data_IF_592208625482
#
_entry.id   IF_592208625482
#
_cell.length_a   1.000
_cell.length_b   1.000
_cell.length_c   1.000
_cell.angle_alpha   90.00
_cell.angle_beta   90.00
_cell.angle_gamma   90.00
#
_symmetry.space_group_name_H-M   'P 1'
#
loop_
_entity.id
_entity.type
_entity.pdbx_description
1 polymer ?
#
# COMPACT_ATOMS: atom_id res chain seq x y z
N UNK A 1 51.24 57.96 -84.60
CA UNK A 1 52.37 58.52 -85.44
C UNK A 1 53.44 57.87 -85.96
N UNK A 2 53.32 57.07 -86.85
CA UNK A 2 54.45 56.33 -87.21
C UNK A 2 55.56 57.33 -87.77
N UNK A 3 56.59 57.30 -86.76
CA UNK A 3 57.71 58.02 -86.98
C UNK A 3 58.84 57.63 -88.26
N UNK A 4 58.71 58.22 -89.09
CA UNK A 4 59.09 57.84 -90.60
C UNK A 4 61.16 56.73 -89.83
N UNK A 5 61.43 57.81 -89.20
CA UNK A 5 62.31 57.15 -88.27
C UNK A 5 62.35 55.56 -87.55
N UNK A 6 61.57 55.78 -86.69
CA UNK A 6 60.41 54.27 -86.14
C UNK A 6 60.56 53.04 -86.96
N UNK A 7 59.76 53.44 -88.26
CA UNK A 7 60.22 52.71 -89.40
C UNK A 7 61.29 52.07 -90.05
N UNK A 8 62.36 53.07 -90.46
CA UNK A 8 63.84 53.28 -90.80
C UNK A 8 64.48 51.95 -89.94
N UNK A 9 64.35 52.16 -88.49
CA UNK A 9 64.92 51.23 -87.12
C UNK A 9 65.11 50.03 -87.53
N UNK A 10 62.93 49.37 -86.96
CA UNK A 10 62.40 48.69 -87.34
C UNK A 10 62.78 47.98 -88.86
N UNK A 11 63.18 48.43 -89.69
CA UNK A 11 63.62 48.18 -91.26
C UNK A 11 64.65 47.17 -91.07
N UNK A 12 65.79 48.05 -90.44
CA UNK A 12 67.22 47.43 -90.13
C UNK A 12 67.33 46.36 -89.37
N UNK A 13 66.69 46.45 -88.49
CA UNK A 13 66.48 45.07 -87.19
C UNK A 13 65.97 43.93 -88.11
N UNK A 14 65.01 44.30 -88.94
CA UNK A 14 63.83 43.15 -89.54
C UNK A 14 64.89 42.39 -90.88
N UNK A 15 66.04 43.65 -91.75
CA UNK A 15 66.89 43.30 -92.19
C UNK A 15 68.28 42.28 -91.88
N UNK A 16 68.40 42.68 -90.58
CA UNK A 16 69.59 42.07 -89.83
C UNK A 16 69.20 40.67 -89.30
N UNK A 17 67.66 40.33 -88.86
CA UNK A 17 66.94 39.02 -88.37
C UNK A 17 67.13 38.42 -89.92
N UNK A 18 66.76 39.07 -90.54
CA UNK A 18 66.47 38.29 -91.92
C UNK A 18 67.92 37.27 -92.35
N UNK A 19 68.95 38.38 -92.11
CA UNK A 19 70.44 37.55 -92.51
C UNK A 19 70.98 37.08 -91.82
N UNK A 20 70.58 37.33 -90.37
CA UNK A 20 71.15 35.69 -89.09
C UNK A 20 70.47 34.71 -89.40
N UNK A 21 68.60 34.49 -89.89
CA UNK A 21 68.25 33.53 -90.21
C UNK A 21 68.99 32.42 -91.21
N UNK A 22 68.98 33.16 -92.69
CA UNK A 22 69.78 32.57 -93.34
C UNK A 22 71.66 32.30 -93.03
N UNK A 23 71.88 32.88 -92.43
CA UNK A 23 73.31 32.68 -91.88
C UNK A 23 73.37 31.22 -91.02
N UNK A 24 71.97 31.13 -90.51
CA UNK A 24 71.81 30.18 -89.28
C UNK A 24 72.01 28.33 -89.80
N UNK A 25 71.35 28.66 -91.27
CA UNK A 25 71.41 27.31 -92.08
C UNK A 25 72.80 27.12 -92.38
N UNK A 26 74.00 27.90 -92.83
CA UNK A 26 75.60 27.65 -92.81
C UNK A 26 76.18 27.29 -91.60
N UNK A 27 76.17 25.97 -91.60
CA UNK A 27 76.55 25.17 -90.59
C UNK A 27 78.01 24.52 -90.74
N UNK A 28 78.71 24.26 -89.81
CA UNK A 28 80.14 23.75 -90.36
C UNK A 28 80.00 22.11 -91.09
N UNK A 29 78.69 21.29 -90.96
CA UNK A 29 78.72 20.60 -91.64
C UNK A 29 78.67 20.95 -93.24
N UNK A 30 77.85 21.93 -93.26
CA UNK A 30 77.29 22.77 -94.63
C UNK A 30 78.84 22.99 -95.05
N UNK A 31 79.50 23.48 -94.70
CA UNK A 31 80.43 24.07 -95.17
C UNK A 31 81.72 22.89 -95.59
N UNK A 32 81.66 21.79 -94.29
CA UNK A 32 82.50 20.84 -94.78
C UNK A 32 82.11 20.01 -96.37
N UNK A 33 80.69 19.70 -96.36
CA UNK A 33 80.20 19.04 -97.65
C UNK A 33 80.24 20.11 -98.89
N UNK A 34 80.21 21.23 -98.44
CA UNK A 34 80.17 22.17 -99.69
C UNK A 34 79.55 21.75 -101.03
N UNK A 35 80.94 20.99 -101.11
CA UNK A 35 81.72 20.60 -102.84
C UNK A 35 80.89 19.28 -102.81
N UNK A 36 80.05 18.84 -102.13
CA UNK A 36 78.93 17.42 -102.31
C UNK A 36 77.55 18.33 -102.60
N UNK A 37 77.21 19.29 -102.05
CA UNK A 37 75.86 19.99 -102.71
C UNK A 37 76.01 20.88 -103.55
N UNK A 38 77.21 20.06 -104.96
CA UNK A 38 76.88 21.61 -105.58
C UNK A 38 76.08 20.86 -106.66
N UNK A 39 75.15 19.66 -106.95
CA UNK A 39 74.33 19.91 -107.85
C UNK A 39 72.57 20.49 -106.95
N UNK A 40 72.64 20.69 -105.76
CA UNK A 40 71.24 21.11 -105.22
C UNK A 40 71.86 22.59 -105.11
N UNK A 41 72.20 23.30 -104.65
CA UNK A 41 72.80 24.38 -104.24
C UNK A 41 73.70 25.47 -105.49
N UNK A 42 73.79 24.54 -106.49
CA UNK A 42 74.52 25.53 -107.66
C UNK A 42 75.91 25.86 -107.93
N UNK A 43 76.37 25.97 -109.03
CA UNK A 43 78.62 26.33 -108.45
C UNK A 43 78.60 27.60 -107.97
N UNK A 44 78.06 28.65 -108.31
CA UNK A 44 78.49 30.01 -107.94
C UNK A 44 78.55 30.16 -106.02
N UNK A 45 77.35 29.65 -105.61
CA UNK A 45 76.78 29.12 -104.39
C UNK A 45 78.07 28.42 -103.79
N UNK A 46 78.20 27.12 -104.43
CA UNK A 46 78.68 26.52 -103.40
C UNK A 46 80.41 26.98 -103.18
N UNK A 47 80.86 27.38 -105.06
CA UNK A 47 81.88 28.20 -105.05
C UNK A 47 82.54 29.20 -103.93
N UNK A 48 81.35 30.19 -103.32
CA UNK A 48 81.14 31.05 -102.24
C UNK A 48 81.26 30.31 -100.66
N UNK A 49 80.34 29.42 -101.13
CA UNK A 49 80.84 28.50 -99.58
C UNK A 49 82.20 27.50 -99.33
N UNK A 50 82.90 27.26 -100.47
CA UNK A 50 84.21 26.95 -100.11
C UNK A 50 85.19 28.03 -99.95
N UNK A 51 85.17 28.85 -100.93
CA UNK A 51 85.65 30.25 -100.80
C UNK A 51 85.61 30.62 -98.96
N UNK A 52 84.53 30.76 -98.21
CA UNK A 52 84.07 31.17 -97.13
C UNK A 52 84.53 30.33 -96.38
N UNK A 53 84.93 28.92 -96.27
CA UNK A 53 85.36 27.92 -95.48
C UNK A 53 86.83 27.89 -95.42
N UNK A 54 87.17 28.27 -96.65
CA UNK A 54 88.59 28.74 -96.56
C UNK A 54 89.30 30.23 -95.83
N UNK A 55 88.70 31.33 -96.19
CA UNK A 55 88.54 32.40 -95.23
C UNK A 55 88.57 32.00 -93.71
N UNK A 56 87.21 31.09 -93.37
CA UNK A 56 87.22 31.14 -91.81
C UNK A 56 87.86 30.33 -91.32
N UNK A 57 88.35 29.24 -92.11
CA UNK A 57 89.46 28.12 -91.67
C UNK A 57 90.71 28.80 -91.38
N UNK A 58 91.20 29.71 -92.64
CA UNK A 58 92.15 30.10 -92.55
C UNK A 58 92.45 31.38 -91.37
N UNK A 59 90.97 32.10 -90.59
CA UNK A 59 91.06 33.04 -90.13
C UNK A 59 91.05 32.47 -88.41
N UNK A 60 90.70 30.93 -87.93
CA UNK A 60 90.42 30.36 -87.31
C UNK A 60 91.92 30.29 -85.99
N UNK A 61 92.92 30.54 -86.64
CA UNK A 61 93.91 30.85 -85.86
C UNK A 61 93.66 32.44 -85.24
N UNK A 62 92.90 32.89 -84.75
CA UNK A 62 92.59 34.34 -83.88
C UNK A 62 92.15 35.33 -84.71
N UNK A 63 91.42 35.65 -83.77
CA UNK A 63 90.39 37.18 -84.03
C UNK A 63 88.69 37.20 -84.62
N UNK A 64 88.14 37.18 -83.80
CA UNK A 64 86.53 37.46 -84.21
C UNK A 64 86.72 38.65 -84.66
N UNK A 65 86.24 39.12 -85.87
CA UNK A 65 86.42 40.19 -86.65
C UNK A 65 87.53 40.75 -87.49
N UNK A 66 87.58 39.27 -88.32
CA UNK A 66 89.17 39.54 -89.67
C UNK A 66 87.92 39.95 -90.44
N UNK A 67 88.14 41.43 -90.91
CA UNK A 67 87.72 42.15 -92.36
C UNK A 67 87.68 41.11 -93.31
N UNK A 68 88.93 40.43 -93.97
CA UNK A 68 88.01 39.19 -94.88
C UNK A 68 86.80 38.08 -94.50
N UNK A 69 87.10 37.47 -93.11
CA UNK A 69 85.55 36.94 -93.03
C UNK A 69 84.37 37.89 -92.76
N UNK A 70 84.36 38.95 -92.50
CA UNK A 70 83.03 40.00 -92.72
C UNK A 70 82.83 40.32 -94.03
N UNK A 71 83.87 40.32 -94.74
CA UNK A 71 83.43 40.84 -96.03
C UNK A 71 82.54 39.45 -97.02
N UNK A 72 83.52 38.18 -96.73
CA UNK A 72 83.08 37.03 -97.29
C UNK A 72 81.85 36.76 -96.78
N UNK A 73 81.47 36.65 -95.32
CA UNK A 73 80.10 36.56 -94.34
C UNK A 73 78.93 37.73 -95.50
N UNK A 74 79.35 38.50 -95.52
CA UNK A 74 78.29 40.02 -96.57
C UNK A 74 78.19 39.20 -97.63
N UNK A 75 79.08 38.78 -98.70
CA UNK A 75 79.33 38.30 -100.16
C UNK A 75 78.18 36.94 -100.22
N UNK A 76 78.57 36.11 -99.15
CA UNK A 76 77.55 34.94 -98.40
C UNK A 76 75.83 35.41 -98.24
N UNK A 77 76.02 36.48 -97.78
CA UNK A 77 74.57 36.68 -97.03
C UNK A 77 74.11 37.34 -98.46
N UNK A 78 74.53 37.70 -99.46
CA UNK A 78 74.31 38.52 -100.19
C UNK A 78 73.82 37.70 -101.43
N UNK A 79 74.43 36.53 -101.78
CA UNK A 79 74.07 35.58 -102.44
C UNK A 79 73.25 34.61 -101.97
N UNK A 80 72.97 34.23 -100.56
CA UNK A 80 71.83 33.51 -99.98
C UNK A 80 70.77 34.09 -100.22
N UNK A 81 70.91 35.60 -100.07
CA UNK A 81 69.12 36.49 -100.35
C UNK A 81 69.07 36.92 -101.85
N UNK A 82 70.18 36.46 -102.66
CA UNK A 82 69.20 36.30 -104.02
C UNK A 82 69.59 34.86 -105.05
N UNK A 83 69.75 34.23 -104.14
CA UNK A 83 69.95 32.80 -105.15
C UNK A 83 68.74 32.02 -104.65
N UNK A 84 67.66 31.36 -105.92
CA UNK A 84 66.97 30.88 -105.43
C UNK A 84 67.21 29.48 -104.62
N UNK A 85 68.47 28.98 -104.88
CA UNK A 85 68.45 27.49 -104.25
C UNK A 85 68.78 27.83 -102.85
N UNK A 86 68.97 28.99 -102.59
CA UNK A 86 69.76 28.85 -100.98
C UNK A 86 68.63 28.58 -100.13
N UNK A 87 67.20 28.80 -100.20
CA UNK A 87 65.83 27.80 -99.70
C UNK A 87 66.37 26.37 -99.57
N UNK A 88 67.38 25.66 -100.55
CA UNK A 88 67.37 23.83 -100.32
C UNK A 88 68.08 23.95 -98.59
N UNK A 89 68.78 25.42 -98.53
CA UNK A 89 69.61 24.75 -97.18
C UNK A 89 68.98 24.66 -95.94
N UNK A 90 67.79 24.64 -96.27
CA UNK A 90 66.63 24.32 -95.27
C UNK A 90 66.44 22.97 -95.02
N UNK A 91 66.38 22.72 -95.97
CA UNK A 91 65.66 21.15 -96.54
C UNK A 91 66.96 20.40 -96.12
N UNK A 92 68.55 20.87 -95.80
CA UNK A 92 69.13 19.76 -95.41
C UNK A 92 69.61 19.56 -93.86
N UNK A 93 68.26 20.05 -92.98
CA UNK A 93 68.02 19.38 -91.48
C UNK A 93 69.74 19.36 -90.81
N UNK A 94 70.51 20.37 -91.26
CA UNK A 94 71.76 20.15 -90.34
C UNK A 94 71.16 21.34 -88.97
N UNK A 95 71.94 21.02 -87.86
CA UNK A 95 71.48 20.86 -86.64
C UNK A 95 72.24 22.48 -86.25
N UNK A 96 71.23 23.53 -86.59
CA UNK A 96 71.44 25.23 -86.19
C UNK A 96 72.21 25.53 -85.39
N UNK A 97 73.16 26.03 -84.76
CA UNK A 97 74.04 26.37 -83.84
C UNK A 97 73.38 26.97 -82.76
N UNK A 98 73.55 26.15 -81.43
CA UNK A 98 73.12 27.24 -80.45
C UNK A 98 73.16 28.57 -80.36
N UNK A 99 74.29 29.37 -80.29
CA UNK A 99 74.82 30.38 -80.37
C UNK A 99 74.30 31.23 -81.29
N UNK A 100 74.17 30.99 -82.89
CA UNK A 100 73.27 31.48 -84.05
C UNK A 100 71.28 31.41 -83.16
N UNK A 101 71.15 30.49 -83.16
CA UNK A 101 69.67 30.53 -82.58
C UNK A 101 69.46 31.69 -81.30
N UNK A 102 70.47 31.67 -80.33
CA UNK A 102 70.16 32.52 -79.21
C UNK A 102 70.24 34.08 -79.73
N UNK A 103 71.47 34.37 -81.10
CA UNK A 103 71.44 35.58 -81.06
C UNK A 103 69.78 35.95 -81.94
N UNK A 104 69.19 34.99 -82.84
CA UNK A 104 68.21 35.45 -83.35
C UNK A 104 67.14 35.35 -81.70
N UNK A 105 66.46 35.00 -81.47
CA UNK A 105 65.60 34.95 -80.15
C UNK A 105 66.26 37.00 -79.47
N UNK A 106 67.59 36.92 -79.75
CA UNK A 106 67.63 38.34 -78.37
C UNK A 106 67.56 39.32 -79.90
N UNK A 107 67.47 39.23 -80.94
CA UNK A 107 67.18 39.98 -82.24
C UNK A 107 65.60 40.04 -82.51
N UNK A 108 64.82 39.15 -82.18
CA UNK A 108 63.27 39.00 -82.43
C UNK A 108 62.79 39.85 -81.14
N UNK A 109 63.32 39.51 -79.62
CA UNK A 109 62.94 40.00 -78.82
C UNK A 109 63.23 41.57 -78.28
N UNK A 110 64.36 42.00 -79.08
CA UNK A 110 64.80 43.35 -79.48
C UNK A 110 63.91 44.00 -80.08
N UNK A 111 63.42 43.58 -81.57
CA UNK A 111 62.46 43.82 -82.50
C UNK A 111 61.23 44.25 -81.69
N UNK A 112 60.68 43.57 -80.92
CA UNK A 112 59.73 43.34 -80.02
C UNK A 112 59.37 44.52 -79.00
N UNK A 113 60.50 45.03 -78.31
CA UNK A 113 61.00 45.88 -77.28
C UNK A 113 60.88 47.27 -78.08
N UNK A 114 61.73 47.36 -79.06
CA UNK A 114 61.74 48.78 -80.12
C UNK A 114 60.36 48.63 -80.98
N UNK A 115 59.65 47.69 -81.26
CA UNK A 115 58.18 48.33 -81.79
C UNK A 115 57.33 49.05 -80.80
N UNK A 116 57.54 48.10 -79.69
CA UNK A 116 56.45 48.55 -78.72
C UNK A 116 57.02 49.98 -78.40
N UNK A 117 57.72 50.70 -78.01
CA UNK A 117 58.58 51.63 -77.70
C UNK A 117 58.37 52.84 -78.56
N UNK A 118 58.32 52.33 -79.85
CA UNK A 118 57.99 53.43 -81.27
C UNK A 118 56.55 53.35 -81.54
N UNK A 119 55.99 52.62 -80.98
CA UNK A 119 54.68 52.54 -81.82
C UNK A 119 54.11 52.58 -80.16
N UNK A 120 53.55 52.92 -78.97
CA UNK A 120 53.12 53.62 -77.56
C UNK A 120 53.38 55.27 -77.47
N UNK A 121 52.45 55.58 -77.81
CA UNK A 121 52.51 56.92 -77.33
C UNK A 121 52.69 57.25 -75.85
N UNK A 122 52.91 57.94 -75.28
CA UNK A 122 52.95 58.99 -73.87
C UNK A 122 51.43 59.26 -73.14
N UNK A 123 50.79 59.09 -73.89
CA UNK A 123 49.23 59.14 -73.06
C UNK A 123 48.55 57.63 -73.15
N UNK A 124 48.85 56.59 -73.89
CA UNK A 124 48.83 55.12 -73.76
C UNK A 124 49.42 54.41 -72.44
N UNK A 125 50.70 54.97 -72.53
CA UNK A 125 51.67 54.54 -71.59
C UNK A 125 50.85 55.07 -69.66
N UNK A 126 50.26 56.89 -69.92
CA UNK A 126 49.71 57.34 -68.71
C UNK A 126 48.51 56.52 -68.19
N UNK A 127 47.83 56.66 -69.40
CA UNK A 127 46.42 55.66 -69.06
C UNK A 127 46.91 54.10 -68.49
N UNK A 128 47.73 53.40 -69.36
CA UNK A 128 48.33 52.07 -68.92
C UNK A 128 48.49 52.09 -67.59
N UNK A 129 49.40 53.29 -66.62
CA UNK A 129 49.92 53.29 -65.79
C UNK A 129 48.88 52.95 -64.69
N UNK A 130 47.63 54.19 -65.29
CA UNK A 130 45.97 54.70 -64.29
C UNK A 130 45.50 53.57 -63.68
N UNK A 131 45.45 52.61 -65.53
CA UNK A 131 44.52 51.26 -65.04
C UNK A 131 44.87 50.25 -64.13
N UNK A 132 46.80 50.21 -64.04
CA UNK A 132 46.91 49.29 -63.42
C UNK A 132 47.33 50.00 -61.67
N UNK A 133 47.20 51.15 -61.29
CA UNK A 133 47.08 51.57 -60.77
C UNK A 133 45.40 51.12 -59.82
N UNK A 134 44.52 51.29 -60.63
CA UNK A 134 43.09 51.28 -60.64
C UNK A 134 42.35 49.45 -59.80
N UNK A 135 43.74 49.07 -60.59
CA UNK A 135 43.37 47.48 -60.39
C UNK A 135 44.01 47.42 -58.72
N UNK A 136 44.97 47.77 -59.07
CA UNK A 136 46.17 47.24 -57.86
C UNK A 136 45.06 48.04 -56.62
N UNK A 137 44.37 48.99 -56.41
CA UNK A 137 43.87 49.63 -55.35
C UNK A 137 42.53 48.72 -55.35
N UNK A 138 42.38 48.09 -56.31
CA UNK A 138 40.76 47.51 -56.05
C UNK A 138 41.70 45.65 -55.67
N UNK A 139 42.69 45.11 -56.19
CA UNK A 139 43.23 44.39 -55.90
C UNK A 139 43.41 44.11 -53.84
N UNK A 140 44.34 45.49 -53.60
CA UNK A 140 44.66 45.52 -52.04
C UNK A 140 43.31 45.66 -51.01
N UNK A 141 42.26 46.19 -51.72
CA UNK A 141 40.86 45.75 -51.14
C UNK A 141 39.90 44.93 -51.16
N UNK A 142 40.11 44.12 -52.23
CA UNK A 142 39.66 42.69 -51.91
C UNK A 142 40.20 41.97 -51.37
N UNK A 143 41.56 42.14 -51.12
CA UNK A 143 42.24 40.95 -50.28
C UNK A 143 42.32 41.55 -48.35
N UNK A 144 41.74 42.50 -48.39
CA UNK A 144 42.21 43.27 -47.27
C UNK A 144 40.53 42.64 -46.62
N UNK A 145 39.58 42.79 -47.70
CA UNK A 145 37.98 42.09 -47.46
C UNK A 145 38.50 40.56 -47.14
N UNK A 146 38.80 40.27 -47.87
CA UNK A 146 38.87 38.47 -47.82
C UNK A 146 39.51 38.04 -46.47
N UNK A 147 40.64 38.54 -46.06
CA UNK A 147 41.50 37.94 -45.34
C UNK A 147 40.97 38.33 -43.71
N UNK A 148 40.03 40.02 -43.81
CA UNK A 148 38.84 40.12 -42.77
C UNK A 148 37.73 39.27 -42.45
N UNK A 149 37.27 38.81 -43.81
CA UNK A 149 36.41 37.71 -44.06
C UNK A 149 36.88 36.19 -43.40
N UNK A 150 37.86 36.13 -43.26
CA UNK A 150 38.40 34.86 -43.19
C UNK A 150 39.02 34.89 -42.16
N UNK A 151 39.18 36.02 -41.17
CA UNK A 151 39.41 35.90 -39.60
C UNK A 151 38.31 36.08 -38.87
N UNK A 152 37.10 36.49 -39.24
CA UNK A 152 35.70 36.78 -39.00
C UNK A 152 35.04 34.81 -38.76
N UNK A 153 35.61 34.03 -40.12
CA UNK A 153 35.34 33.21 -40.52
C UNK A 153 35.76 32.25 -39.10
N UNK A 154 37.00 32.37 -39.50
CA UNK A 154 37.81 31.51 -38.24
C UNK A 154 37.31 31.81 -36.46
N UNK A 155 37.13 32.94 -36.56
CA UNK A 155 36.86 33.31 -35.23
C UNK A 155 35.26 32.46 -34.96
N UNK A 156 34.27 32.96 -35.51
CA UNK A 156 33.23 32.09 -35.85
C UNK A 156 33.17 31.02 -35.79
N UNK A 157 33.64 30.01 -36.31
CA UNK A 157 34.14 28.68 -36.18
C UNK A 157 34.75 28.04 -34.78
N UNK A 158 35.43 28.79 -34.60
CA UNK A 158 35.93 28.40 -32.56
C UNK A 158 34.73 28.57 -31.76
N UNK A 159 34.12 30.06 -31.74
CA UNK A 159 32.62 29.71 -31.03
C UNK A 159 31.80 29.28 -31.00
N UNK A 160 31.58 28.28 -32.30
CA UNK A 160 30.33 27.39 -32.75
C UNK A 160 30.64 25.92 -32.07
N UNK A 161 32.32 25.76 -32.06
CA UNK A 161 32.83 24.72 -31.42
C UNK A 161 32.64 24.82 -30.48
N UNK A 162 33.30 25.83 -29.70
CA UNK A 162 32.91 25.72 -28.33
C UNK A 162 31.83 25.86 -27.66
N UNK A 163 31.01 26.49 -28.16
CA UNK A 163 29.13 26.23 -28.18
C UNK A 163 28.81 24.77 -28.04
N UNK A 164 29.36 24.10 -29.41
CA UNK A 164 28.90 22.80 -29.01
C UNK A 164 29.62 22.27 -28.08
N UNK A 165 30.44 22.44 -27.74
CA UNK A 165 31.07 21.31 -26.68
C UNK A 165 30.45 21.97 -25.07
N UNK A 166 30.14 22.93 -24.99
CA UNK A 166 28.92 23.21 -23.72
C UNK A 166 27.67 22.40 -23.77
N UNK A 167 27.32 22.76 -25.07
CA UNK A 167 25.71 22.15 -25.21
C UNK A 167 26.21 20.55 -24.73
N UNK A 168 27.18 19.86 -25.17
CA UNK A 168 27.44 18.72 -24.99
C UNK A 168 27.50 17.80 -24.29
N UNK A 169 28.80 18.57 -22.87
CA UNK A 169 28.48 18.70 -22.03
C UNK A 169 27.64 18.50 -20.44
N UNK A 170 26.65 19.72 -21.27
CA UNK A 170 25.35 19.79 -20.63
C UNK A 170 24.59 18.60 -20.67
N UNK A 171 23.89 18.03 -21.87
CA UNK A 171 23.48 17.11 -22.71
C UNK A 171 24.46 15.90 -21.65
N UNK A 172 25.24 15.64 -21.36
CA UNK A 172 25.84 14.41 -21.07
C UNK A 172 25.65 14.00 -19.43
N UNK A 173 25.27 15.69 -18.86
CA UNK A 173 25.66 15.40 -17.25
C UNK A 173 24.07 15.06 -17.38
N UNK A 174 23.44 15.85 -17.96
CA UNK A 174 21.97 15.93 -17.86
C UNK A 174 21.75 13.97 -17.95
N UNK A 175 22.23 13.40 -19.26
CA UNK A 175 21.38 12.13 -19.51
C UNK A 175 22.23 11.07 -17.97
N UNK A 176 23.41 11.49 -17.70
CA UNK A 176 23.77 10.81 -16.40
C UNK A 176 22.68 11.16 -15.28
N UNK A 177 22.71 12.64 -14.76
CA UNK A 177 21.83 12.89 -13.91
C UNK A 177 19.81 11.75 -14.01
N UNK A 178 19.36 11.73 -15.26
CA UNK A 178 18.15 11.31 -15.97
C UNK A 178 18.35 9.48 -15.54
N UNK A 179 19.87 9.29 -16.19
CA UNK A 179 19.96 7.35 -15.72
C UNK A 179 20.00 7.36 -13.77
N UNK A 180 20.75 8.17 -13.64
CA UNK A 180 21.05 7.94 -11.67
C UNK A 180 19.70 8.15 -11.22
N UNK A 181 18.47 9.05 -11.71
CA UNK A 181 17.11 9.23 -11.34
C UNK A 181 16.33 7.65 -11.51
N UNK A 182 16.23 7.59 -12.80
CA UNK A 182 15.31 6.29 -13.10
C UNK A 182 16.02 5.14 -12.53
N UNK A 183 17.41 5.01 -12.15
CA UNK A 183 17.39 3.82 -11.84
C UNK A 183 17.36 3.86 -10.26
N UNK A 184 17.60 5.15 -9.25
CA UNK A 184 17.22 5.04 -7.65
C UNK A 184 15.82 4.78 -7.85
N UNK A 185 14.78 5.62 -8.54
CA UNK A 185 13.41 5.67 -8.43
C UNK A 185 12.88 3.96 -8.89
N UNK A 186 13.51 3.45 -9.60
CA UNK A 186 13.54 1.93 -9.68
C UNK A 186 13.50 0.94 -8.50
N UNK A 187 14.78 1.53 -8.19
CA UNK A 187 15.58 0.37 -7.10
C UNK A 187 14.58 0.91 -5.27
N UNK A 188 13.99 2.03 -5.40
CA UNK A 188 12.99 2.56 -4.71
C UNK A 188 11.77 1.84 -4.96
N UNK A 189 10.98 1.44 -5.74
CA UNK A 189 9.77 1.06 -5.93
C UNK A 189 9.73 0.10 -6.00
N UNK A 190 11.16 -1.19 -6.35
CA UNK A 190 10.92 -2.44 -6.00
C UNK A 190 10.98 -2.39 -4.50
N UNK A 191 11.77 -1.68 -3.49
CA UNK A 191 12.04 -1.95 -2.11
C UNK A 191 10.25 -1.54 -1.70
N UNK A 192 9.92 -0.76 -2.02
CA UNK A 192 8.78 -0.17 -1.61
C UNK A 192 7.60 -1.42 -2.08
N UNK A 193 7.66 -1.87 -3.19
CA UNK A 193 6.44 -3.25 -3.37
C UNK A 193 6.66 -4.20 -3.02
N UNK A 194 8.19 -4.69 -2.18
CA UNK A 194 8.79 -5.87 -1.51
C UNK A 194 8.17 -5.67 0.23
N UNK A 195 8.89 -4.03 0.58
CA UNK A 195 7.91 -4.55 1.98
C UNK A 195 6.74 -4.24 1.87
N UNK A 196 5.33 -3.39 1.26
CA UNK A 196 4.13 -3.70 1.01
C UNK A 196 3.95 -5.15 1.14
N UNK A 197 4.35 -5.99 0.39
CA UNK A 197 3.57 -7.15 0.25
C UNK A 197 4.23 -7.80 1.92
N UNK A 198 5.66 -7.87 2.00
CA UNK A 198 5.77 -8.06 3.27
C UNK A 198 5.09 -7.72 4.71
N UNK A 199 4.59 -6.52 4.77
CA UNK A 199 3.79 -6.18 6.02
C UNK A 199 2.64 -6.77 5.77
N UNK A 200 1.83 -6.69 4.14
CA UNK A 200 0.12 -6.77 4.04
C UNK A 200 0.05 -8.76 4.62
N UNK A 201 1.37 -9.38 3.95
CA UNK A 201 1.40 -10.79 4.33
C UNK A 201 1.44 -11.33 6.29
N UNK A 202 1.88 -10.46 6.78
CA UNK A 202 1.91 -10.30 8.11
C UNK A 202 1.20 -9.61 9.03
N UNK A 203 0.39 -8.84 8.47
CA UNK A 203 -0.67 -8.15 8.69
C UNK A 203 -2.19 -9.28 8.43
N UNK A 204 -2.02 -9.89 7.28
CA UNK A 204 -2.98 -11.21 7.05
C UNK A 204 -2.69 -12.22 8.10
N UNK A 205 -1.35 -12.82 8.16
CA UNK A 205 -1.23 -13.89 9.10
C UNK A 205 -1.36 -13.54 10.59
N UNK A 206 -1.26 -11.96 10.80
CA UNK A 206 -1.57 -11.63 12.54
C UNK A 206 -3.30 -11.69 12.65
N UNK A 207 -4.13 -11.12 11.48
CA UNK A 207 -5.45 -10.98 11.46
C UNK A 207 -5.87 -12.39 11.71
N UNK A 208 -5.32 -13.64 10.93
CA UNK A 208 -5.77 -15.61 10.81
C UNK A 208 -5.42 -15.70 12.16
N UNK A 209 -4.44 -15.39 13.01
CA UNK A 209 -4.15 -16.09 14.23
C UNK A 209 -5.17 -15.18 15.28
N UNK A 210 -5.49 -13.96 15.20
CA UNK A 210 -6.65 -12.96 15.91
C UNK A 210 -7.65 -13.92 15.73
N UNK A 211 -8.31 -14.30 14.47
CA UNK A 211 -9.58 -15.23 14.49
C UNK A 211 -9.79 -16.34 14.85
N UNK A 212 -8.53 -17.09 14.63
CA UNK A 212 -8.44 -18.55 15.21
C UNK A 212 -8.77 -18.57 17.04
N UNK A 213 -7.85 -17.41 17.42
CA UNK A 213 -7.68 -17.51 19.03
C UNK A 213 -9.62 -16.62 19.46
N UNK A 214 -10.26 -16.33 18.86
CA UNK A 214 -11.51 -15.35 18.70
C UNK A 214 -12.35 -17.01 18.77
N UNK A 215 -12.40 -17.57 17.72
CA UNK A 215 -12.86 -19.07 17.30
C UNK A 215 -13.19 -19.57 18.49
N UNK A 216 -11.98 -20.38 19.09
CA UNK A 216 -11.38 -20.57 19.87
C UNK A 216 -11.75 -20.21 21.75
N UNK A 217 -11.96 -18.84 21.90
CA UNK A 217 -12.73 -18.35 22.76
C UNK A 217 -14.26 -18.46 22.75
N UNK A 218 -14.77 -18.29 21.22
CA UNK A 218 -16.01 -18.46 21.21
C UNK A 218 -16.79 -20.34 21.19
N UNK A 219 -15.74 -20.96 21.18
CA UNK A 219 -16.31 -22.53 21.30
C UNK A 219 -16.35 -22.73 22.50
N UNK A 220 -15.15 -22.15 23.30
CA UNK A 220 -15.16 -22.53 24.88
C UNK A 220 -16.15 -22.07 25.52
N UNK A 221 -16.59 -20.45 25.19
CA UNK A 221 -18.09 -20.15 25.86
C UNK A 221 -19.13 -20.73 25.53
N UNK A 222 -19.37 -20.86 24.02
CA UNK A 222 -20.82 -22.21 23.97
C UNK A 222 -20.58 -23.46 24.77
N UNK A 223 -19.35 -24.02 24.97
CA UNK A 223 -19.35 -25.09 25.56
C UNK A 223 -19.51 -24.73 27.12
N UNK A 224 -19.22 -24.14 27.47
CA UNK A 224 -19.66 -23.53 29.02
C UNK A 224 -20.93 -23.03 29.51
N UNK A 225 -21.66 -22.62 28.48
CA UNK A 225 -22.68 -21.78 28.81
C UNK A 225 -24.00 -23.48 28.61
N UNK A 226 -23.20 -24.17 28.07
CA UNK A 226 -24.08 -25.67 27.52
C UNK A 226 -24.24 -26.32 28.46
N UNK A 227 -22.68 -26.07 29.39
CA UNK A 227 -22.59 -27.25 30.38
C UNK A 227 -23.53 -26.53 31.42
N UNK A 228 -23.52 -25.11 31.66
CA UNK A 228 -24.05 -24.52 32.64
C UNK A 228 -25.32 -24.72 32.57
N UNK A 229 -25.97 -24.30 31.64
CA UNK A 229 -27.50 -24.82 31.22
C UNK A 229 -27.82 -26.20 31.51
N UNK A 230 -27.01 -27.15 31.32
CA UNK A 230 -27.35 -28.96 32.08
C UNK A 230 -27.00 -28.62 33.30
N UNK A 231 -26.20 -28.12 33.97
CA UNK A 231 -26.02 -28.44 35.57
C UNK A 231 -27.64 -27.36 36.26
N UNK A 232 -27.87 -26.27 35.43
CA UNK A 232 -28.72 -26.02 36.19
C UNK A 232 -30.32 -26.74 35.94
N UNK A 233 -30.44 -27.32 34.70
CA UNK A 233 -31.50 -28.35 34.77
C UNK A 233 -31.85 -29.40 35.35
N UNK A 234 -30.55 -29.79 35.56
CA UNK A 234 -29.98 -31.42 36.45
C UNK A 234 -30.25 -30.96 37.98
N UNK A 235 -29.80 -29.25 38.53
CA UNK A 235 -30.04 -29.14 39.54
C UNK A 235 -31.95 -28.23 39.59
N UNK A 236 -32.50 -28.04 38.93
CA UNK A 236 -33.70 -27.83 39.10
C UNK A 236 -34.45 -29.33 39.29
N UNK A 237 -34.24 -30.26 38.50
CA UNK A 237 -35.12 -31.01 38.66
C UNK A 237 -35.20 -32.10 39.83
N UNK A 238 -33.38 -31.72 40.58
CA UNK A 238 -33.19 -32.34 41.62
C UNK A 238 -33.96 -31.89 42.54
N UNK A 239 -34.44 -29.94 42.76
CA UNK A 239 -35.15 -29.04 43.73
C UNK A 239 -36.66 -29.55 43.16
N UNK A 240 -36.85 -30.15 42.41
CA UNK A 240 -38.60 -30.05 42.04
C UNK A 240 -39.14 -31.77 42.41
N UNK A 241 -37.97 -32.32 42.62
CA UNK A 241 -38.28 -34.21 43.12
C UNK A 241 -37.94 -33.52 44.49
N UNK A 242 -37.15 -33.25 45.65
CA UNK A 242 -36.83 -32.81 46.63
C UNK A 242 -38.29 -32.05 47.25
N UNK A 243 -38.79 -30.96 46.40
CA UNK A 243 -40.13 -29.66 46.65
C UNK A 243 -41.13 -31.29 47.02
N UNK A 244 -41.39 -31.84 46.07
CA UNK A 244 -42.51 -32.60 45.77
C UNK A 244 -42.64 -33.72 47.00
N UNK A 245 -40.86 -34.23 47.37
CA UNK A 245 -41.23 -35.57 48.62
C UNK A 245 -41.32 -34.78 49.46
N UNK A 246 -40.80 -33.65 50.20
CA UNK A 246 -41.16 -32.44 51.12
C UNK A 246 -42.53 -31.97 51.36
N UNK A 247 -43.71 -31.88 50.27
CA UNK A 247 -44.92 -31.94 49.96
C UNK A 247 -45.81 -33.31 50.36
N UNK A 248 -45.36 -34.28 49.83
CA UNK A 248 -45.93 -35.64 50.67
C UNK A 248 -45.89 -36.26 51.10
N UNK A 249 -44.25 -35.66 52.36
CA UNK A 249 -44.35 -36.04 53.54
C UNK A 249 -44.97 -34.90 54.72
N UNK A 250 -45.42 -33.84 54.02
CA UNK A 250 -46.04 -32.59 54.70
C UNK A 250 -47.35 -33.36 55.19
N UNK A 251 -48.04 -34.02 53.77
CA UNK A 251 -49.56 -34.76 53.42
C UNK A 251 -49.79 -35.56 53.99
N UNK A 252 -48.47 -36.37 54.45
CA UNK A 252 -48.75 -37.66 55.29
C UNK A 252 -48.73 -37.52 56.79
N UNK A 253 -47.82 -36.49 57.22
CA UNK A 253 -48.23 -36.12 58.31
C UNK A 253 -49.46 -35.62 58.60
N UNK A 254 -50.38 -34.38 58.03
CA UNK A 254 -51.47 -34.21 58.24
C UNK A 254 -52.24 -35.51 58.05
N UNK A 255 -52.11 -36.13 56.81
CA UNK A 255 -53.14 -37.16 56.96
C UNK A 255 -52.96 -38.40 58.52
N UNK A 256 -52.30 -38.46 59.29
CA UNK A 256 -51.59 -39.43 60.14
C UNK A 256 -52.30 -38.45 61.72
N UNK A 257 -52.58 -37.51 61.38
CA UNK A 257 -53.07 -35.89 62.79
C UNK A 257 -54.44 -36.20 62.42
N UNK A 258 -55.00 -35.71 61.41
CA UNK A 258 -56.22 -35.55 61.24
C UNK A 258 -56.94 -36.87 61.17
N UNK A 259 -56.77 -38.48 60.82
CA UNK A 259 -56.89 -39.64 61.58
C UNK A 259 -56.99 -39.95 62.60
N UNK A 260 -55.96 -39.36 63.71
CA UNK A 260 -55.79 -39.51 64.91
C UNK A 260 -57.20 -38.64 65.85
N UNK A 261 -56.79 -37.48 65.49
CA UNK A 261 -57.75 -36.33 66.05
C UNK A 261 -59.61 -37.11 65.93
N UNK A 262 -59.62 -37.33 64.32
CA UNK A 262 -61.00 -38.11 64.18
C UNK A 262 -60.79 -39.37 65.09
N UNK A 263 -60.30 -40.12 65.11
CA UNK A 263 -60.80 -41.56 65.91
C UNK A 263 -60.62 -40.64 67.38
N UNK A 264 -60.18 -39.38 67.84
CA UNK A 264 -59.91 -39.39 69.17
C UNK A 264 -61.53 -38.52 69.70
N UNK A 265 -62.00 -37.47 68.57
CA UNK A 265 -63.02 -37.12 68.55
C UNK A 265 -64.29 -38.13 68.52
N UNK A 266 -64.66 -39.72 67.90
CA UNK A 266 -65.05 -40.14 67.68
C UNK A 266 -65.31 -40.97 69.33
N UNK A 267 -64.38 -41.30 70.13
CA UNK A 267 -63.64 -41.67 71.38
C UNK A 267 -64.44 -40.91 72.09
N UNK A 268 -64.44 -40.05 71.98
CA UNK A 268 -64.61 -38.96 72.47
C UNK A 268 -66.31 -38.63 72.74
N UNK A 269 -66.52 -38.37 71.78
CA UNK A 269 -68.24 -38.33 71.45
C UNK A 269 -68.81 -39.96 71.85
N UNK A 270 -68.50 -40.83 71.64
CA UNK A 270 -68.55 -42.29 72.25
C UNK A 270 -68.98 -42.20 74.35
N UNK A 271 -67.45 -41.65 74.97
CA UNK A 271 -67.81 -41.64 75.81
C UNK A 271 -68.66 -40.11 76.58
N UNK A 272 -68.87 -39.66 76.06
CA UNK A 272 -69.46 -38.13 76.19
C UNK A 272 -71.24 -38.83 75.99
N UNK A 273 -71.55 -39.69 75.03
CA UNK A 273 -72.94 -40.50 74.81
C UNK A 273 -72.98 -41.11 75.95
N UNK A 274 -72.15 -42.04 76.53
CA UNK A 274 -72.30 -43.41 77.71
C UNK A 274 -72.12 -42.28 79.41
N UNK A 275 -71.37 -41.03 79.59
CA UNK A 275 -71.49 -39.90 80.09
C UNK A 275 -72.86 -39.24 80.27
N UNK A 276 -73.22 -39.10 78.87
CA UNK A 276 -75.11 -38.17 79.60
C UNK A 276 -76.08 -39.56 79.70
N UNK A 277 -75.95 -40.86 79.33
CA UNK A 277 -76.41 -41.38 79.87
C UNK A 277 -76.41 -42.17 81.60
N UNK A 278 -75.40 -42.40 81.56
CA UNK A 278 -75.41 -42.82 83.24
C UNK A 278 -76.12 -40.82 84.05
N UNK A 279 -76.01 -39.90 83.47
CA UNK A 279 -76.24 -38.76 84.01
C UNK A 279 -77.92 -39.15 84.11
N UNK A 280 -78.46 -39.36 83.13
CA UNK A 280 -79.69 -39.84 82.88
C UNK A 280 -80.21 -40.67 85.10
N UNK A 281 -79.61 -41.48 84.62
CA UNK A 281 -79.91 -42.66 85.16
C UNK A 281 -79.71 -42.60 86.73
N UNK A 282 -78.82 -41.43 87.04
CA UNK A 282 -78.56 -41.09 88.14
C UNK A 282 -79.63 -39.87 88.49
N UNK A 283 -80.49 -38.94 87.99
CA UNK A 283 -81.30 -38.39 88.18
C UNK A 283 -82.14 -39.43 88.23
N UNK A 284 -82.51 -40.67 87.13
CA UNK A 284 -83.84 -41.22 87.37
C UNK A 284 -84.05 -41.74 88.65
N UNK A 285 -82.51 -42.53 89.78
CA UNK A 285 -82.39 -42.60 91.00
C UNK A 285 -82.47 -41.92 92.42
N UNK A 286 -82.26 -40.65 91.57
CA UNK A 286 -82.11 -39.06 92.13
C UNK A 286 -83.54 -39.25 92.65
N UNK A 287 -84.30 -39.12 91.85
CA UNK A 287 -85.94 -39.24 91.66
C UNK A 287 -86.22 -40.34 92.32
N UNK A 288 -86.01 -41.84 92.00
CA UNK A 288 -86.81 -43.00 92.89
C UNK A 288 -86.48 -42.65 94.57
N UNK A 289 -85.08 -42.39 94.66
CA UNK A 289 -84.62 -42.18 96.46
C UNK A 289 -85.32 -40.77 96.84
N UNK A 290 -85.80 -39.88 96.05
CA UNK A 290 -86.71 -38.82 96.73
C UNK A 290 -87.77 -39.61 97.02
N UNK A 291 -88.68 -40.21 96.05
CA UNK A 291 -89.89 -40.89 96.36
C UNK A 291 -89.82 -41.99 97.50
N UNK A 292 -88.93 -43.35 97.73
CA UNK A 292 -88.99 -43.60 99.09
C UNK A 292 -88.81 -43.01 100.14
N UNK A 293 -87.59 -41.58 100.16
CA UNK A 293 -87.42 -41.15 101.14
C UNK A 293 -88.80 -40.40 101.94
N UNK A 294 -89.84 -40.07 100.85
CA UNK A 294 -91.18 -39.68 100.94
C UNK A 294 -92.10 -40.55 101.49
N UNK A 295 -91.86 -41.95 100.85
CA UNK A 295 -93.16 -43.22 101.50
C UNK A 295 -92.62 -43.09 102.77
N UNK A 296 -91.17 -43.01 103.37
CA UNK A 296 -90.63 -43.36 104.65
C UNK A 296 -90.89 -42.39 105.67
N UNK A 297 -90.88 -41.12 105.15
CA UNK A 297 -91.50 -40.12 105.93
C UNK A 297 -92.96 -40.36 106.53
N UNK A 298 -93.71 -40.67 104.85
CA UNK A 298 -95.48 -41.02 105.55
C UNK A 298 -95.81 -42.05 106.32
N UNK A 299 -94.91 -43.15 106.00
CA UNK A 299 -95.16 -44.43 107.02
C UNK A 299 -94.87 -44.05 108.65
N UNK A 300 -93.68 -43.11 108.71
CA UNK A 300 -93.38 -42.86 110.09
C UNK A 300 -94.38 -42.13 110.74
N UNK A 301 -94.46 -41.24 110.00
CA UNK A 301 -96.08 -40.22 110.39
C UNK A 301 -97.00 -41.35 110.60
N UNK A 302 -97.57 -41.72 110.03
CA UNK A 302 -98.45 -42.87 110.29
C UNK A 302 -98.53 -43.55 111.13
N UNK A 303 -97.31 -44.35 111.62
CA UNK A 303 -96.60 -44.72 112.98
C UNK A 303 -96.62 -44.32 114.03
N UNK A 304 -96.11 -42.98 113.83
CA UNK A 304 -96.68 -41.80 115.06
C UNK A 304 -97.72 -41.67 115.20
N UNK A 305 -99.22 -41.88 114.25
CA UNK A 305 -100.44 -41.49 114.59
C UNK A 305 -101.08 -42.77 115.20
N UNK A 306 -100.76 -43.63 114.61
CA UNK A 306 -101.33 -45.28 115.34
C UNK A 306 -100.74 -45.50 116.87
N UNK A 307 -99.27 -44.97 117.14
CA UNK A 307 -98.74 -45.11 118.42
C UNK A 307 -99.66 -43.94 119.49
N UNK A 308 -99.84 -42.94 119.44
CA UNK A 308 -100.66 -41.94 119.79
C UNK A 308 -102.33 -42.73 120.33
N UNK A 309 -102.71 -43.28 119.18
CA UNK A 309 -103.87 -43.47 119.37
C UNK A 309 -103.84 -45.14 120.31
N UNK A 310 -102.82 -45.77 120.13
CA UNK A 310 -102.51 -46.55 121.03
C UNK A 310 -102.64 -46.45 122.37
N UNK A 311 -101.86 -44.95 122.63
CA UNK A 311 -102.04 -44.52 124.22
C UNK A 311 -102.93 -43.82 124.54
N UNK A 312 -103.98 -43.54 123.83
CA UNK A 312 -105.09 -42.87 124.02
C UNK A 312 -105.99 -43.37 124.63
N UNK A 313 -105.86 -45.03 124.19
CA UNK A 313 -107.18 -46.08 123.94
C UNK A 313 -106.86 -46.73 125.43
N UNK A 314 -105.19 -47.19 125.39
CA UNK A 314 -104.76 -47.54 126.56
C UNK A 314 -104.99 -46.89 128.00
N UNK A 315 -104.99 -45.54 127.97
CA UNK A 315 -105.13 -44.21 129.17
C UNK A 315 -107.04 -44.71 129.18
N UNK A 316 -107.94 -44.61 128.02
CA UNK A 316 -108.98 -44.75 128.80
C UNK A 316 -109.45 -46.57 129.26
N UNK A 317 -109.07 -47.51 128.85
CA UNK A 317 -109.10 -48.35 129.56
C UNK A 317 -108.36 -48.62 131.25
N UNK A 318 -107.55 -47.64 131.18
CA UNK A 318 -106.65 -47.47 132.62
C UNK A 318 -107.57 -46.87 133.57
N UNK A 319 -109.00 -45.60 132.94
CA UNK A 319 -109.77 -45.35 133.31
C UNK A 319 -110.71 -46.28 133.56
N UNK A 320 -111.44 -46.88 133.24
CA UNK A 320 -112.74 -47.85 133.36
C UNK A 320 -112.15 -48.94 134.50
N UNK A 321 -110.98 -49.41 133.81
CA UNK A 321 -110.55 -50.52 135.50
C UNK A 321 -110.23 -50.04 136.60
N UNK A 322 -110.33 -48.58 136.78
CA UNK A 322 -110.40 -47.95 138.16
C UNK A 322 -111.18 -47.40 138.49
N UNK A 323 -112.29 -47.48 137.84
CA UNK A 323 -113.64 -47.04 137.95
C UNK A 323 -114.65 -48.59 138.27
N UNK A 324 -114.39 -49.68 137.72
CA UNK A 324 -114.80 -50.68 138.49
C UNK A 324 -114.29 -51.62 139.80
N UNK A 325 -112.84 -51.34 140.25
CA UNK A 325 -112.15 -51.37 141.16
C UNK A 325 -113.08 -50.97 142.46
N UNK A 326 -113.11 -49.23 142.57
CA UNK A 326 -113.89 -48.71 143.29
C UNK A 326 -115.72 -48.75 143.62
N UNK A 327 -116.07 -49.19 142.53
CA UNK A 327 -117.30 -50.35 142.74
C UNK A 327 -117.23 -51.71 143.35
N UNK A 328 -116.48 -52.43 143.03
CA UNK A 328 -116.19 -53.96 143.93
C UNK A 328 -115.93 -53.79 145.17
N UNK A 329 -114.83 -52.62 145.58
CA UNK A 329 -114.67 -52.22 147.05
C UNK A 329 -115.90 -52.08 148.09
N UNK A 330 -117.00 -51.78 147.61
CA UNK A 330 -118.25 -50.55 148.67
C UNK A 330 -118.96 -52.15 148.67
N UNK A 331 -118.91 -53.22 147.53
CA UNK A 331 -119.95 -54.44 147.91
C UNK A 331 -119.26 -54.94 149.04
N UNK A 332 -118.17 -55.42 148.66
CA UNK A 332 -117.73 -56.44 149.84
C UNK A 332 -117.58 -56.00 151.42
N UNK A 333 -117.62 -54.55 151.32
CA UNK A 333 -117.87 -54.02 152.68
C UNK A 333 -119.18 -54.15 153.44
N UNK A 334 -120.34 -54.52 152.37
CA UNK A 334 -121.79 -54.42 153.19
C UNK A 334 -121.82 -56.10 153.62
N UNK A 335 -120.89 -56.83 152.70
CA UNK A 335 -121.46 -58.16 152.80
C UNK A 335 -120.67 -58.72 154.01
N UNK A 336 -119.69 -58.34 154.65
CA UNK A 336 -118.48 -58.24 155.88
C UNK A 336 -119.74 -58.06 156.86
N UNK A 337 -121.10 -56.76 157.11
CA UNK A 337 -121.21 -56.57 158.04
C UNK A 337 -122.84 -57.44 158.42
N UNK A 338 -123.19 -58.31 157.27
CA UNK A 338 -124.20 -59.15 157.68
C UNK A 338 -123.91 -60.62 157.89
N UNK A 339 -122.71 -61.13 158.08
CA UNK A 339 -121.99 -61.99 158.66
C UNK A 339 -121.38 -62.10 159.95
N UNK A 340 -121.45 -60.73 160.47
CA UNK A 340 -121.39 -60.75 162.33
C UNK A 340 -122.44 -60.69 162.95
N UNK A 341 -123.59 -60.32 162.53
CA UNK A 341 -124.56 -60.66 163.16
C UNK A 341 -125.43 -61.81 163.42
N UNK A 342 -125.28 -62.80 162.56
CA UNK A 342 -125.82 -64.64 162.81
C UNK A 342 -124.69 -64.89 163.93
N UNK A 343 -123.19 -64.50 164.58
CA UNK A 343 -122.81 -65.06 165.44
C UNK A 343 -122.71 -64.77 166.31
N UNK A 344 -123.76 -63.86 166.69
CA UNK A 344 -124.17 -63.17 168.23
C UNK A 344 -125.18 -64.28 169.05
N UNK A 345 -126.11 -64.22 168.05
CA UNK A 345 -127.62 -65.43 168.35
C UNK A 345 -127.29 -66.84 168.91
N UNK A 346 -125.68 -67.58 168.61
CA UNK A 346 -126.02 -68.55 168.74
C UNK A 346 -124.94 -69.20 169.97
N UNK A 347 -124.44 -68.32 170.94
CA UNK A 347 -123.72 -68.61 171.90
C UNK A 347 -124.61 -68.43 173.72
N UNK A 348 -125.76 -68.24 173.12
CA UNK A 348 -126.45 -67.82 174.55
C UNK A 348 -127.49 -69.16 174.58
N UNK A 349 -127.55 -70.13 174.34
CA UNK A 349 -128.02 -71.19 174.47
C UNK A 349 -127.49 -72.43 174.90
N UNK A 350 -126.32 -72.70 175.19
CA UNK A 350 -125.47 -73.54 175.64
C UNK A 350 -125.21 -73.89 177.56
N UNK A 351 -125.28 -72.84 177.84
CA UNK A 351 -124.64 -72.99 179.52
C UNK A 351 -125.89 -73.26 180.38
N UNK A 352 -126.99 -73.51 180.32
CA UNK A 352 -127.95 -73.65 180.98
C UNK A 352 -128.72 -75.06 181.19
N UNK A 353 -127.82 -75.99 180.89
CA UNK A 353 -128.31 -77.48 181.70
C UNK A 353 -126.94 -78.24 182.29
N UNK A 354 -126.29 -77.81 183.16
CA UNK A 354 -125.61 -78.76 184.21
C UNK A 354 -125.75 -77.87 185.42
N UNK A 355 -126.43 -77.49 186.42
CA UNK A 355 -125.84 -76.99 188.03
C UNK A 355 -125.91 -78.33 188.64
N UNK A 356 -124.53 -77.96 189.64
CA UNK A 356 -124.51 -78.07 191.03
C UNK A 356 -124.07 -76.32 190.55
#
# INVERSE_FOLDING_TARGET
MNSLEASRVLSVLDESLESSKLLSFVTTEVLDTAEQLKDLLGEDLVNTLVKHRNVVNSSAKGIVGSEAAAVSTGELVRLLKKSPTASRLQTLHTRRSPAITQVINFLERLRGYTQKRLTTTVEEDASNREYYDEVRTREEKAVAEAQALEQKLKLQRVELTRQAHAIQSVEDKSRAELYQVQTSTAAQQANITSEAKLTRQTDIDSHQGELENLAKELDTAKNALAKAREQHRETEAALRKAKKRAQQDVEAVIGDYDGDVGSRDREYQAALKEYNLILLQLEEYGKGHAEMLQERLEYEEQQRKLAQEKLQTALRQVRMTRAAKTIQSFWKGIKAKRALEAKKKKKAEAKAKKKP
#
